data_IF_755267855010
#
_entry.id   IF_755267855010
#
_cell.length_a   1.000
_cell.length_b   1.000
_cell.length_c   1.000
_cell.angle_alpha   90.00
_cell.angle_beta   90.00
_cell.angle_gamma   90.00
#
_symmetry.space_group_name_H-M   'P 1'
#
loop_
_entity.id
_entity.type
_entity.pdbx_description
1 polymer ?
#
# COMPACT_ATOMS: atom_id res chain seq x y z
N UNK A 1 21.07 38.38 -21.26
CA UNK A 1 20.83 36.51 -20.64
C UNK A 1 19.44 36.43 -20.87
N UNK A 2 18.56 36.15 -21.79
CA UNK A 2 17.13 35.24 -21.64
C UNK A 2 17.03 33.73 -20.94
N UNK A 3 16.25 33.76 -19.96
CA UNK A 3 15.90 32.89 -19.43
C UNK A 3 14.30 31.85 -20.48
N UNK A 4 15.27 31.09 -21.17
CA UNK A 4 13.85 30.13 -21.52
C UNK A 4 13.15 29.87 -20.85
N UNK A 5 11.73 29.47 -21.33
CA UNK A 5 10.10 29.04 -20.15
C UNK A 5 10.50 27.60 -19.82
N UNK A 6 10.31 27.63 -18.83
CA UNK A 6 10.02 25.61 -18.78
C UNK A 6 9.02 25.07 -19.24
N UNK A 7 9.41 23.70 -19.94
CA UNK A 7 8.74 23.17 -20.66
C UNK A 7 7.68 22.81 -19.56
N UNK A 8 6.24 22.70 -19.61
CA UNK A 8 5.47 22.03 -18.98
C UNK A 8 5.72 20.59 -19.45
N UNK A 9 6.47 19.79 -18.18
CA UNK A 9 6.00 18.50 -18.45
C UNK A 9 4.88 17.54 -18.51
N UNK A 10 4.73 17.34 -20.07
CA UNK A 10 3.47 16.27 -20.42
C UNK A 10 3.40 15.13 -19.82
N UNK A 11 2.20 15.14 -19.61
CA UNK A 11 1.56 13.59 -18.43
C UNK A 11 2.13 12.60 -18.97
N UNK A 12 3.33 12.21 -18.24
CA UNK A 12 3.19 10.70 -18.35
C UNK A 12 2.38 9.77 -18.65
N UNK A 13 2.06 8.97 -19.87
CA UNK A 13 0.69 8.18 -20.05
C UNK A 13 0.86 6.86 -18.92
N UNK A 14 0.06 6.39 -18.12
CA UNK A 14 0.55 5.18 -17.07
C UNK A 14 -0.98 4.14 -17.61
N UNK A 15 -0.66 3.45 -18.63
CA UNK A 15 -1.77 2.64 -19.31
C UNK A 15 -3.28 3.37 -19.33
N UNK A 16 -4.51 2.15 -19.21
CA UNK A 16 -5.63 2.89 -19.88
C UNK A 16 -6.30 3.78 -18.53
N UNK A 17 -5.74 4.18 -17.68
CA UNK A 17 -6.08 4.69 -16.06
C UNK A 17 -5.57 5.96 -16.17
N UNK A 18 -6.61 6.88 -16.61
CA UNK A 18 -6.71 8.60 -15.92
C UNK A 18 -6.57 8.93 -14.80
N UNK A 19 -6.32 9.81 -14.25
CA UNK A 19 -6.28 10.89 -13.29
C UNK A 19 -7.56 11.46 -13.31
N UNK A 20 -8.71 11.40 -12.67
CA UNK A 20 -10.26 12.15 -12.27
C UNK A 20 -10.24 13.53 -11.59
N UNK A 21 -9.27 13.19 -10.85
CA UNK A 21 -9.39 13.96 -9.57
C UNK A 21 -8.71 14.31 -8.28
N UNK A 22 -8.11 15.20 -7.87
CA UNK A 22 -7.54 15.46 -6.29
C UNK A 22 -8.86 15.72 -5.44
N UNK A 23 -8.66 14.91 -4.64
CA UNK A 23 -9.38 15.04 -3.33
C UNK A 23 -8.83 15.47 -2.44
N UNK A 24 -9.05 16.35 -1.31
CA UNK A 24 -8.83 16.69 -0.27
C UNK A 24 -9.24 15.92 0.72
N UNK A 25 -8.67 14.91 1.44
CA UNK A 25 -9.05 14.01 2.33
C UNK A 25 -9.09 14.74 3.48
N UNK A 26 -10.50 14.42 4.58
CA UNK A 26 -10.32 14.78 6.21
C UNK A 26 -9.35 15.40 6.82
N UNK A 27 -8.02 14.47 6.66
CA UNK A 27 -6.76 15.18 7.05
C UNK A 27 -6.04 16.06 6.64
N UNK A 28 -5.95 16.60 5.05
CA UNK A 28 -5.40 17.76 4.18
C UNK A 28 -4.21 16.78 3.58
N UNK A 29 -3.78 15.18 3.36
CA UNK A 29 -3.74 15.48 1.91
C UNK A 29 -4.28 14.87 0.82
N UNK A 30 -3.47 15.24 -0.37
CA UNK A 30 -4.45 14.96 -1.43
C UNK A 30 -4.31 13.50 -2.31
N UNK A 31 -5.14 12.86 -2.35
CA UNK A 31 -5.44 12.00 -2.60
C UNK A 31 -5.90 12.58 -4.43
N UNK A 32 -5.23 11.33 -5.20
CA UNK A 32 -4.81 10.99 -6.38
C UNK A 32 -6.34 10.10 -6.58
N UNK A 33 -7.21 10.19 -7.32
CA UNK A 33 -8.02 9.34 -7.91
C UNK A 33 -8.10 8.95 -9.28
N UNK A 34 -7.49 7.92 -9.69
CA UNK A 34 -7.65 6.99 -10.85
C UNK A 34 -8.99 6.52 -11.27
N UNK A 35 -9.00 6.55 -12.55
CA UNK A 35 -9.93 5.57 -12.92
C UNK A 35 -10.28 5.34 -14.48
N UNK A 36 -10.20 4.48 -14.90
CA UNK A 36 -10.15 3.08 -15.96
C UNK A 36 -11.75 3.82 -16.37
N UNK A 37 -11.62 4.35 -17.52
CA UNK A 37 -12.34 5.02 -19.03
C UNK A 37 -12.78 4.48 -19.75
N UNK A 38 -13.21 3.13 -18.90
CA UNK A 38 -14.18 1.99 -19.73
C UNK A 38 -15.55 1.54 -19.02
N UNK A 39 -16.56 2.24 -20.06
CA UNK A 39 -17.81 1.88 -18.91
C UNK A 39 -18.02 0.37 -18.68
N UNK A 40 -17.76 0.31 -17.15
CA UNK A 40 -17.42 -0.88 -16.82
C UNK A 40 -16.54 -1.20 -15.37
N UNK A 41 -17.07 -1.10 -13.77
CA UNK A 41 -16.59 -1.17 -12.65
C UNK A 41 -15.33 -0.29 -12.20
N UNK A 42 -15.03 1.12 -11.87
CA UNK A 42 -14.17 1.62 -11.06
C UNK A 42 -13.10 1.02 -10.81
N UNK A 43 -11.81 0.64 -10.41
CA UNK A 43 -11.01 0.87 -9.08
C UNK A 43 -10.68 2.01 -8.71
N UNK A 44 -11.70 2.17 -7.23
CA UNK A 44 -10.94 3.22 -6.42
C UNK A 44 -9.78 2.98 -5.44
N UNK A 45 -8.67 3.97 -5.39
CA UNK A 45 -8.03 3.86 -3.96
C UNK A 45 -8.29 5.11 -2.79
N UNK A 46 -8.85 5.04 -1.80
CA UNK A 46 -9.38 6.14 -0.85
C UNK A 46 -8.37 5.83 0.48
N UNK A 47 -8.36 6.68 1.06
CA UNK A 47 -8.18 6.36 2.16
C UNK A 47 -9.29 6.32 3.51
N UNK A 48 -8.91 5.79 4.59
CA UNK A 48 -10.09 5.27 5.64
C UNK A 48 -9.47 5.22 6.90
N UNK A 49 -10.76 4.75 7.74
CA UNK A 49 -10.28 4.78 8.98
C UNK A 49 -9.82 2.72 9.02
N UNK A 50 -8.98 2.78 10.43
CA UNK A 50 -8.85 1.22 10.87
C UNK A 50 -10.01 0.56 11.18
N UNK A 51 -11.18 0.93 11.79
CA UNK A 51 -12.32 0.80 12.02
C UNK A 51 -13.58 0.63 10.92
N UNK A 52 -13.37 0.85 9.65
CA UNK A 52 -14.06 0.36 8.57
C UNK A 52 -14.03 -1.02 8.95
N UNK A 53 -15.22 -1.50 8.63
CA UNK A 53 -16.03 -2.76 8.72
C UNK A 53 -15.60 -3.82 7.56
N UNK A 54 -15.20 -2.92 6.46
CA UNK A 54 -14.76 -3.52 5.35
C UNK A 54 -13.21 -3.48 5.43
N UNK A 55 -12.64 -3.03 6.19
CA UNK A 55 -11.05 -2.81 6.18
C UNK A 55 -10.69 -3.76 7.44
N UNK A 56 -11.71 -4.65 8.19
CA UNK A 56 -11.64 -5.33 9.61
C UNK A 56 -11.58 -6.74 8.71
N UNK A 57 -12.61 -6.48 8.04
CA UNK A 57 -12.85 -7.57 7.17
C UNK A 57 -11.76 -8.52 6.66
N UNK A 58 -11.00 -7.46 5.57
CA UNK A 58 -9.91 -7.49 4.94
C UNK A 58 -8.80 -8.14 5.81
N UNK A 59 -8.11 -7.54 7.12
CA UNK A 59 -7.73 -8.09 8.11
C UNK A 59 -7.70 -9.11 8.33
N UNK A 60 -8.81 -9.71 8.66
CA UNK A 60 -9.58 -10.92 9.15
C UNK A 60 -8.81 -12.39 7.79
N UNK A 61 -9.64 -11.81 6.70
CA UNK A 61 -8.99 -12.39 5.63
C UNK A 61 -7.65 -12.96 5.48
N UNK A 62 -6.86 -11.62 5.47
CA UNK A 62 -5.63 -11.35 5.50
C UNK A 62 -4.83 -12.36 6.37
N UNK A 63 -5.38 -12.17 7.58
CA UNK A 63 -5.07 -13.05 8.71
C UNK A 63 -4.93 -14.63 8.34
N UNK A 64 -6.30 -14.98 8.53
CA UNK A 64 -6.87 -16.49 7.85
C UNK A 64 -5.50 -16.71 6.30
N UNK A 65 -5.50 -16.40 5.54
CA UNK A 65 -4.74 -16.24 4.21
C UNK A 65 -2.84 -16.85 5.01
N UNK A 66 -2.66 -15.83 5.90
CA UNK A 66 -1.16 -15.52 6.61
C UNK A 66 -1.17 -17.44 7.34
N UNK A 67 -2.30 -17.56 8.16
CA UNK A 67 -2.19 -18.70 8.95
C UNK A 67 -2.16 -19.86 8.21
N UNK A 68 -2.89 -20.17 7.18
CA UNK A 68 -2.82 -21.22 5.89
C UNK A 68 -1.50 -21.24 5.45
N UNK A 69 -0.79 -19.88 4.90
CA UNK A 69 0.39 -20.07 4.24
C UNK A 69 1.38 -20.83 5.01
N UNK A 70 1.32 -20.17 6.53
CA UNK A 70 2.41 -20.18 7.51
C UNK A 70 2.52 -22.01 7.85
N UNK A 71 0.98 -22.66 7.46
CA UNK A 71 1.14 -24.30 8.04
C UNK A 71 2.28 -24.08 9.41
N UNK A 72 2.89 -24.99 9.83
CA UNK A 72 3.51 -25.17 11.08
C UNK A 72 4.10 -23.98 11.58
N UNK A 73 4.24 -23.09 10.96
CA UNK A 73 5.44 -21.33 11.52
C UNK A 73 4.30 -20.56 12.14
N UNK A 74 2.87 -21.06 11.85
CA UNK A 74 1.82 -19.77 12.29
C UNK A 74 1.57 -19.61 13.85
N UNK A 75 2.42 -20.22 14.07
CA UNK A 75 2.62 -20.09 16.29
C UNK A 75 3.34 -18.53 16.16
N UNK A 76 4.10 -18.24 15.12
CA UNK A 76 4.56 -17.05 15.36
C UNK A 76 4.08 -15.48 14.46
N UNK A 77 2.46 -16.25 14.32
CA UNK A 77 2.04 -14.96 13.90
C UNK A 77 0.87 -14.13 14.66
N UNK A 78 0.89 -13.10 14.81
CA UNK A 78 -0.10 -12.34 15.49
C UNK A 78 -1.38 -12.14 14.73
N UNK A 79 -2.24 -12.40 15.02
CA UNK A 79 -3.77 -12.06 14.38
C UNK A 79 -3.58 -10.43 14.56
N UNK A 80 -4.29 -9.44 13.71
CA UNK A 80 -4.60 -8.24 14.00
C UNK A 80 -5.65 -7.99 15.59
N UNK A 81 -4.56 -6.82 16.15
CA UNK A 81 -5.16 -6.37 16.88
C UNK A 81 -5.34 -4.72 17.08
N UNK A 82 -6.10 -3.90 17.33
CA UNK A 82 -6.32 -2.28 17.78
C UNK A 82 -4.50 -2.08 17.91
N UNK A 83 -4.24 -2.79 19.30
CA UNK A 83 -2.69 -2.26 19.59
C UNK A 83 -1.06 -2.41 18.74
N UNK A 84 -1.62 -2.65 17.59
CA UNK A 84 -0.80 -2.27 16.42
C UNK A 84 -0.51 -1.11 16.19
N UNK A 85 -1.82 -0.08 16.60
CA UNK A 85 -1.44 1.60 16.11
C UNK A 85 -1.51 1.95 15.03
N UNK A 86 -1.91 0.88 14.41
CA UNK A 86 -1.89 1.63 12.68
C UNK A 86 -2.94 3.53 12.92
N UNK A 87 -2.04 4.11 11.64
CA UNK A 87 -2.60 5.42 11.69
C UNK A 87 -3.42 5.47 10.43
N UNK A 88 -3.10 5.11 9.41
CA UNK A 88 -3.21 5.16 8.17
C UNK A 88 -3.69 3.78 7.54
N UNK A 89 -5.09 3.34 6.54
CA UNK A 89 -5.22 2.50 5.34
C UNK A 89 -5.80 3.32 4.51
N UNK A 90 -5.18 2.32 3.17
CA UNK A 90 -5.56 3.36 2.19
C UNK A 90 -6.76 1.58 1.65
N UNK A 91 -7.46 1.81 1.28
CA UNK A 91 -8.77 0.73 0.84
C UNK A 91 -8.34 0.90 -1.14
N UNK A 92 -8.59 0.07 -1.63
CA UNK A 92 -8.98 -0.80 -2.92
C UNK A 92 -10.23 -0.79 -3.33
N UNK A 93 -10.96 -0.43 -3.99
CA UNK A 93 -12.65 -0.61 -3.74
C UNK A 93 -13.28 -0.92 -5.31
N UNK A 94 -13.86 -1.81 -5.65
CA UNK A 94 -14.58 -1.86 -7.25
C UNK A 94 -15.91 -1.98 -6.65
N UNK A 95 -16.66 -0.51 -7.23
CA UNK A 95 -18.18 -0.70 -6.83
C UNK A 95 -18.55 -0.61 -5.76
N UNK A 96 -17.77 0.07 -4.78
CA UNK A 96 -17.97 0.45 -3.65
C UNK A 96 -17.41 -0.61 -2.57
N UNK A 97 -17.16 -1.59 -2.56
CA UNK A 97 -16.53 -3.07 -2.19
C UNK A 97 -15.06 -3.26 -2.23
N UNK A 98 -14.70 -3.06 -0.86
CA UNK A 98 -12.98 -3.28 -0.35
C UNK A 98 -12.63 -4.65 -1.21
N UNK A 99 -11.62 -5.04 -1.83
CA UNK A 99 -10.75 -6.00 -2.74
C UNK A 99 -9.71 -6.07 -2.61
N UNK A 100 -9.00 -4.79 -1.37
CA UNK A 100 -7.54 -4.91 -0.98
C UNK A 100 -7.49 -3.45 -0.12
N UNK A 101 -6.26 -3.54 0.61
CA UNK A 101 -6.01 -2.51 1.76
C UNK A 101 -4.03 -2.57 2.09
N UNK A 102 -3.78 -1.42 2.31
CA UNK A 102 -2.56 -1.32 2.78
C UNK A 102 -2.60 -0.20 4.05
N UNK A 103 -1.54 -1.02 5.05
CA UNK A 103 -1.85 -0.02 6.65
C UNK A 103 -0.28 0.55 6.65
N UNK A 104 -0.25 1.77 7.33
CA UNK A 104 0.74 2.48 7.36
C UNK A 104 0.64 2.95 8.94
N UNK A 105 2.15 2.95 9.34
CA UNK A 105 2.74 3.42 11.10
C UNK A 105 4.03 4.55 11.16
N UNK A 106 3.57 5.29 12.01
CA UNK A 106 5.49 5.89 12.58
C UNK A 106 5.71 4.62 12.84
N UNK A 107 7.29 4.16 12.44
CA UNK A 107 8.03 3.69 13.48
C UNK A 107 8.86 3.94 14.50
N UNK A 108 9.75 5.24 13.71
CA UNK A 108 10.56 6.34 14.30
C UNK A 108 10.57 7.29 13.67
N UNK A 109 11.06 8.40 14.57
CA UNK A 109 11.06 9.57 13.56
C UNK A 109 11.80 9.76 12.09
N UNK A 110 10.47 9.85 11.46
CA UNK A 110 10.94 10.31 9.81
C UNK A 110 10.83 8.27 9.35
N UNK A 111 10.66 7.49 9.82
CA UNK A 111 11.03 6.28 9.40
C UNK A 111 9.00 5.94 9.41
N UNK A 112 8.46 5.50 8.52
CA UNK A 112 7.04 4.72 8.45
C UNK A 112 7.53 3.02 8.36
N UNK A 113 6.53 2.37 8.97
CA UNK A 113 6.38 1.00 8.21
C UNK A 113 5.01 0.86 7.69
N UNK A 114 5.30 0.25 6.80
CA UNK A 114 4.23 -0.62 5.89
C UNK A 114 3.53 -1.83 6.41
N UNK A 115 2.36 -2.08 6.48
CA UNK A 115 1.60 -3.06 7.26
C UNK A 115 0.73 -3.36 6.46
N UNK A 116 0.22 -4.74 6.73
CA UNK A 116 -1.36 -5.36 5.95
C UNK A 116 -1.64 -4.83 4.71
N UNK A 117 -0.45 -5.26 3.93
CA UNK A 117 -0.75 -5.25 2.49
C UNK A 117 -1.26 -6.57 1.87
N UNK A 118 -2.88 -6.59 1.48
CA UNK A 118 -3.71 -7.59 1.24
C UNK A 118 -4.34 -7.38 -0.05
N UNK A 119 -4.30 -8.34 -0.70
CA UNK A 119 -5.64 -8.29 -1.83
C UNK A 119 -6.10 -9.49 -2.19
N UNK A 120 -7.38 -9.52 -1.96
CA UNK A 120 -8.28 -9.98 -2.51
C UNK A 120 -8.04 -11.34 -3.73
N UNK A 121 -7.74 -12.64 -3.29
CA UNK A 121 -7.68 -13.96 -4.48
C UNK A 121 -7.73 -13.36 -5.92
N UNK A 122 -9.07 -13.04 -6.40
CA UNK A 122 -9.83 -12.98 -7.14
C UNK A 122 -9.73 -11.51 -8.20
N UNK A 123 -8.39 -10.65 -7.15
CA UNK A 123 -8.50 -9.32 -7.90
C UNK A 123 -7.08 -8.92 -7.91
N UNK A 124 -5.95 -10.29 -7.87
CA UNK A 124 -4.43 -10.33 -7.83
C UNK A 124 -4.18 -10.45 -9.39
N UNK A 125 -2.80 -9.82 -9.58
CA UNK A 125 -2.25 -9.71 -11.09
C UNK A 125 -3.06 -8.45 -12.24
N UNK A 126 -3.78 -8.06 -11.17
CA UNK A 126 -4.00 -6.55 -11.56
C UNK A 126 -3.62 -5.17 -11.19
N UNK A 127 -2.06 -5.42 -10.67
CA UNK A 127 -1.39 -4.13 -10.13
C UNK A 127 -1.41 -3.07 -8.93
N UNK A 128 -3.02 -3.68 -8.56
CA UNK A 128 -3.69 -3.07 -7.22
C UNK A 128 -2.76 -2.50 -6.54
N UNK A 129 -2.05 -3.95 -5.61
CA UNK A 129 -0.66 -3.59 -4.46
C UNK A 129 0.28 -2.49 -4.82
N UNK A 130 0.64 -2.23 -6.11
CA UNK A 130 1.31 -1.22 -6.81
C UNK A 130 0.58 0.08 -6.75
N UNK A 131 -0.24 0.70 -6.85
CA UNK A 131 -1.46 1.53 -6.60
C UNK A 131 -0.76 2.05 -4.99
N UNK A 132 -2.03 1.01 -3.96
CA UNK A 132 -2.09 1.07 -2.56
C UNK A 132 -0.22 1.66 -2.59
N UNK A 133 0.14 1.04 -2.57
CA UNK A 133 2.01 1.02 -2.23
C UNK A 133 2.08 2.60 -2.46
N UNK A 134 2.00 3.29 -3.91
CA UNK A 134 2.34 4.35 -4.42
C UNK A 134 1.59 5.87 -3.59
N UNK A 135 0.05 4.89 -3.05
CA UNK A 135 -0.63 6.26 -2.34
C UNK A 135 -0.08 6.40 -0.67
N UNK A 136 0.44 5.59 -0.69
CA UNK A 136 1.41 5.08 1.31
C UNK A 136 2.43 6.05 1.03
N UNK A 137 3.31 5.47 -0.05
CA UNK A 137 4.40 6.27 -0.60
C UNK A 137 4.49 7.75 -0.45
N UNK A 138 3.29 8.20 -1.34
CA UNK A 138 3.33 9.38 -1.61
C UNK A 138 2.73 10.27 0.12
N UNK A 139 1.78 9.80 0.76
CA UNK A 139 1.49 10.05 2.26
C UNK A 139 2.55 10.22 2.85
N UNK A 140 3.38 9.51 2.99
CA UNK A 140 4.82 9.20 3.93
C UNK A 140 5.79 10.51 3.42
N UNK A 141 5.90 10.57 2.10
CA UNK A 141 6.86 11.98 1.84
C UNK A 141 5.83 13.25 2.15
N UNK A 142 5.12 13.44 2.11
CA UNK A 142 4.33 14.22 2.70
C UNK A 142 4.05 14.69 4.40
N UNK A 143 4.23 13.52 4.91
CA UNK A 143 4.56 13.32 6.43
C UNK A 143 6.27 14.01 6.58
N UNK A 144 6.88 14.01 5.76
CA UNK A 144 8.67 14.31 6.13
C UNK A 144 9.20 12.92 6.28
N UNK A 145 8.41 11.87 5.91
CA UNK A 145 8.94 10.62 6.21
C UNK A 145 10.21 10.00 4.94
N UNK A 146 11.58 10.00 5.50
CA UNK A 146 12.76 9.97 5.00
C UNK A 146 12.74 8.25 4.30
N UNK A 147 12.49 7.06 5.07
CA UNK A 147 12.67 5.96 5.17
C UNK A 147 11.45 5.16 4.87
N UNK A 148 10.92 4.41 4.26
CA UNK A 148 9.80 3.21 4.42
C UNK A 148 10.86 1.74 4.79
N UNK A 149 10.09 1.11 5.95
CA UNK A 149 10.45 -0.11 6.37
C UNK A 149 8.95 -0.71 6.20
N UNK A 150 9.87 -2.18 6.49
CA UNK A 150 8.66 -3.44 6.36
C UNK A 150 9.64 -4.77 6.52
N UNK A 151 8.41 -5.78 7.67
CA UNK A 151 8.80 -6.80 7.49
C UNK A 151 8.16 -8.06 6.86
N UNK A 152 8.77 -9.08 5.89
CA UNK A 152 7.84 -10.25 5.41
C UNK A 152 8.53 -11.54 5.57
N UNK A 153 7.87 -12.59 4.77
CA UNK A 153 8.79 -13.73 4.74
C UNK A 153 9.76 -13.82 3.22
N UNK A 154 10.40 -14.40 3.52
CA UNK A 154 11.58 -14.41 2.17
C UNK A 154 10.05 -15.53 0.87
N UNK A 155 9.72 -16.53 1.74
CA UNK A 155 9.08 -17.42 0.81
C UNK A 155 7.81 -16.79 0.31
N UNK A 156 7.67 -15.64 1.07
CA UNK A 156 6.37 -14.96 0.35
C UNK A 156 6.61 -13.96 -0.87
N UNK A 157 7.34 -14.92 -1.56
CA UNK A 157 7.98 -14.10 -3.33
C UNK A 157 7.10 -13.21 -4.03
N UNK A 158 5.56 -13.39 -3.67
CA UNK A 158 5.02 -12.01 -4.99
C UNK A 158 5.30 -10.72 -3.85
N UNK A 159 5.11 -10.79 -2.87
CA UNK A 159 4.93 -9.91 -1.35
C UNK A 159 7.19 -9.11 -1.71
N UNK A 160 7.63 -9.78 -2.00
CA UNK A 160 9.36 -9.73 -2.03
C UNK A 160 9.46 -9.11 -3.09
N UNK A 161 9.16 -10.03 -4.45
CA UNK A 161 8.83 -9.22 -5.86
C UNK A 161 8.75 -7.86 -6.12
N UNK A 162 7.45 -7.72 -5.27
CA UNK A 162 6.77 -6.26 -5.30
C UNK A 162 7.22 -5.29 -4.80
N UNK A 163 8.27 -5.61 -3.23
CA UNK A 163 8.94 -4.65 -2.57
C UNK A 163 10.00 -4.28 -3.66
N UNK A 164 10.96 -5.69 -4.21
CA UNK A 164 12.25 -5.05 -4.41
C UNK A 164 11.70 -4.17 -6.07
N UNK A 165 10.63 -4.82 -6.41
CA UNK A 165 10.14 -3.81 -7.75
C UNK A 165 10.24 -2.37 -7.76
N UNK A 166 9.59 -2.36 -6.42
CA UNK A 166 9.13 -0.39 -5.99
C UNK A 166 10.16 0.06 -5.11
N UNK A 167 11.28 -1.10 -4.93
CA UNK A 167 12.76 0.19 -4.29
C UNK A 167 13.52 -0.47 -3.50
N UNK A 168 12.95 -1.11 -2.74
CA UNK A 168 12.59 -1.67 -1.04
C UNK A 168 14.08 -2.61 -1.51
N UNK A 169 14.87 -2.37 -0.78
CA UNK A 169 16.19 -3.82 -0.50
C UNK A 169 15.95 -4.24 1.10
N UNK A 170 16.56 -5.46 1.05
CA UNK A 170 16.75 -5.66 2.29
C UNK A 170 17.97 -5.19 3.20
N UNK A 171 17.63 -5.22 4.29
CA UNK A 171 18.73 -4.99 5.65
C UNK A 171 19.24 -5.67 5.98
N UNK A 172 18.22 -6.91 6.50
CA UNK A 172 18.79 -7.66 7.26
C UNK A 172 17.75 -9.16 7.64
N UNK A 173 18.27 -10.33 7.54
CA UNK A 173 17.44 -11.63 6.99
C UNK A 173 17.88 -12.78 8.40
N UNK A 174 16.87 -12.89 9.41
CA UNK A 174 17.28 -14.24 10.23
C UNK A 174 16.43 -15.31 9.63
N UNK A 175 16.64 -16.43 9.47
CA UNK A 175 15.53 -17.54 8.64
C UNK A 175 15.14 -17.26 7.67
N UNK A 176 13.85 -17.29 7.50
CA UNK A 176 13.00 -16.97 6.44
C UNK A 176 12.05 -15.71 7.01
N UNK A 177 12.73 -14.93 7.60
CA UNK A 177 11.71 -13.38 8.30
C UNK A 177 13.26 -12.21 7.26
N UNK A 178 12.90 -11.01 6.74
CA UNK A 178 13.64 -10.20 6.01
C UNK A 178 12.98 -9.05 6.16
N UNK A 179 13.81 -8.37 6.81
CA UNK A 179 13.52 -6.55 6.93
C UNK A 179 13.81 -6.01 6.02
N UNK A 180 13.26 -5.27 5.00
CA UNK A 180 13.48 -4.07 4.02
C UNK A 180 13.31 -2.77 3.93
N UNK A 181 14.11 -1.77 3.90
CA UNK A 181 13.50 -0.65 3.47
C UNK A 181 13.86 -0.04 2.19
N UNK A 182 13.19 1.19 2.14
CA UNK A 182 13.64 2.03 1.17
C UNK A 182 13.66 3.50 1.44
N UNK A 183 14.82 4.45 1.12
CA UNK A 183 14.64 5.30 1.16
C UNK A 183 13.65 6.25 0.36
N UNK A 184 12.52 7.34 0.27
CA UNK A 184 11.84 8.09 -0.36
C UNK A 184 12.55 9.33 -0.19
#
# INVERSE_FOLDING_TARGET
MELRPLRKSEPQLYGDLRLRGLQTGPAGGTLKTFVNETEGEAMEIILTETTDPGILALFSEHDEYMLDFLGEDRIYYTRYRESEKLEKVWAARENGRPVGCIAYREKDAGVGEVKRLFIKKEYRGQGISKELLRALETYAREQGCHTLYLDTRITLEPAVSLYRASGFQIIFQQGLYVQMEKPL
#
